data_IF_500429643371
#
_entry.id   IF_500429643371
#
_cell.length_a   1.000
_cell.length_b   1.000
_cell.length_c   1.000
_cell.angle_alpha   90.00
_cell.angle_beta   90.00
_cell.angle_gamma   90.00
#
_symmetry.space_group_name_H-M   'P 1'
#
loop_
_entity.id
_entity.type
_entity.pdbx_description
1 polymer ?
#
# COMPACT_ATOMS: atom_id res chain seq x y z
N UNK A 1 -8.53 1.03 13.52
CA UNK A 1 -9.28 1.16 14.74
C UNK A 1 -10.32 0.13 15.16
N UNK A 2 -10.19 -1.20 14.91
CA UNK A 2 -11.50 -1.79 15.63
C UNK A 2 -10.04 -2.34 16.53
N UNK A 3 -10.94 -3.27 17.83
CA UNK A 3 -10.40 -4.26 18.32
C UNK A 3 -9.37 -5.10 17.11
N UNK A 4 -9.73 -5.92 16.42
CA UNK A 4 -8.92 -6.74 15.22
C UNK A 4 -7.76 -6.04 15.00
N UNK A 5 -7.87 -4.73 14.72
CA UNK A 5 -6.50 -4.05 13.66
C UNK A 5 -5.43 -3.88 15.47
N UNK A 6 -5.96 -3.92 16.58
CA UNK A 6 -4.44 -3.92 17.72
C UNK A 6 -4.11 -5.15 18.10
N UNK A 7 -5.36 -6.39 17.65
CA UNK A 7 -4.69 -7.90 18.01
C UNK A 7 -3.87 -7.99 16.90
N UNK A 8 -4.08 -8.15 15.49
CA UNK A 8 -3.55 -8.31 14.12
C UNK A 8 -2.14 -7.31 14.11
N UNK A 9 -2.01 -6.16 14.62
CA UNK A 9 -0.74 -5.36 15.21
C UNK A 9 0.09 -6.14 15.87
N UNK A 10 -0.39 -6.43 17.48
CA UNK A 10 0.43 -7.34 18.13
C UNK A 10 1.03 -8.67 17.98
N UNK A 11 -0.05 -9.09 16.84
CA UNK A 11 0.55 -10.60 16.19
C UNK A 11 1.23 -10.36 15.28
N UNK A 12 1.66 -9.49 14.88
CA UNK A 12 3.03 -9.05 13.41
C UNK A 12 4.12 -8.66 14.40
N UNK A 13 3.88 -7.63 15.32
CA UNK A 13 4.71 -7.30 16.40
C UNK A 13 5.79 -8.05 16.78
N UNK A 14 5.23 -9.18 17.34
CA UNK A 14 5.33 -10.48 18.10
C UNK A 14 6.01 -11.44 17.63
N UNK A 15 5.88 -11.30 16.34
CA UNK A 15 6.84 -12.00 15.38
C UNK A 15 8.07 -11.92 15.05
N UNK A 16 7.83 -10.40 14.86
CA UNK A 16 8.64 -9.79 14.23
C UNK A 16 9.95 -9.71 15.30
N UNK A 17 9.30 -9.36 16.47
CA UNK A 17 10.28 -9.40 17.84
C UNK A 17 11.30 -10.45 18.27
N UNK A 18 10.22 -11.59 18.03
CA UNK A 18 11.09 -13.28 17.83
C UNK A 18 12.22 -12.95 16.96
N UNK A 19 11.69 -12.99 15.45
CA UNK A 19 12.85 -12.78 14.61
C UNK A 19 13.79 -12.00 14.11
N UNK A 20 13.35 -10.93 14.56
CA UNK A 20 14.61 -9.31 14.99
C UNK A 20 14.43 -8.61 15.82
N UNK A 21 14.93 -9.63 17.14
CA UNK A 21 14.91 -8.38 18.27
C UNK A 21 15.40 -7.30 18.44
N UNK A 22 16.30 -6.93 17.29
CA UNK A 22 17.40 -5.59 17.57
C UNK A 22 16.51 -4.80 16.68
N UNK A 23 14.99 -4.78 15.49
CA UNK A 23 15.20 -3.76 14.94
C UNK A 23 13.56 -3.20 15.22
N UNK A 24 13.40 -1.76 14.89
CA UNK A 24 13.23 -1.40 15.43
C UNK A 24 11.26 -0.90 14.46
N UNK A 25 9.87 -0.95 15.33
CA UNK A 25 8.84 -1.29 14.41
C UNK A 25 7.91 0.47 15.11
N UNK A 26 7.02 0.48 14.05
CA UNK A 26 6.32 1.11 13.85
C UNK A 26 5.18 1.14 13.24
N UNK A 27 4.14 1.00 13.89
CA UNK A 27 2.42 0.69 13.47
C UNK A 27 1.69 1.68 13.85
N UNK A 28 0.03 1.71 13.04
CA UNK A 28 -0.79 2.81 13.20
C UNK A 28 -1.50 2.68 14.73
N UNK A 29 -1.16 1.54 15.35
CA UNK A 29 -2.25 1.47 16.61
C UNK A 29 -1.51 1.61 18.24
N UNK A 30 -0.17 1.25 17.77
CA UNK A 30 1.15 0.71 19.07
C UNK A 30 1.86 2.02 18.99
N UNK A 31 2.76 2.34 19.73
CA UNK A 31 3.42 3.10 20.14
C UNK A 31 4.94 2.37 19.55
N UNK A 32 5.51 3.05 18.83
CA UNK A 32 6.97 2.56 18.17
C UNK A 32 8.20 2.12 18.90
N UNK A 33 8.55 1.36 18.86
CA UNK A 33 9.82 0.79 19.12
C UNK A 33 11.19 0.87 18.48
N UNK A 34 12.03 1.77 19.29
CA UNK A 34 13.11 2.12 19.08
C UNK A 34 14.30 0.85 18.62
N UNK A 35 14.89 0.34 17.73
CA UNK A 35 15.61 -0.22 17.23
C UNK A 35 16.97 -0.15 17.17
N UNK A 36 17.82 -0.46 17.13
CA UNK A 36 19.79 -0.24 16.89
C UNK A 36 19.87 -0.51 15.62
N UNK A 37 19.88 -1.23 14.83
CA UNK A 37 20.15 -2.17 13.59
C UNK A 37 19.91 -0.98 12.28
N UNK A 38 19.06 -0.09 12.48
CA UNK A 38 18.86 1.17 11.29
C UNK A 38 17.44 0.44 10.34
N UNK A 39 17.38 -1.15 10.13
CA UNK A 39 15.81 -1.85 10.49
C UNK A 39 14.82 -1.18 10.94
N UNK A 40 13.67 -0.77 10.63
CA UNK A 40 12.16 -0.12 10.68
C UNK A 40 11.20 -1.18 10.46
N UNK A 41 10.66 -1.80 11.11
CA UNK A 41 9.03 -2.57 10.30
C UNK A 41 8.08 -1.90 10.51
N UNK A 42 7.49 -1.43 9.56
CA UNK A 42 6.53 -0.13 9.42
C UNK A 42 5.14 -1.24 8.93
N UNK A 43 4.00 -1.21 9.68
CA UNK A 43 2.73 -1.95 9.81
C UNK A 43 1.43 -1.37 9.59
N UNK A 44 0.90 -1.73 8.53
CA UNK A 44 -0.67 -0.97 8.83
C UNK A 44 -1.37 -2.79 9.07
N UNK A 45 -2.12 -2.89 10.28
CA UNK A 45 -3.14 -4.51 10.61
C UNK A 45 -3.86 -4.72 9.71
N UNK A 46 -4.74 -3.33 9.12
CA UNK A 46 -5.78 -3.34 8.73
C UNK A 46 -5.87 -1.96 7.44
N UNK A 47 -5.10 -2.02 6.25
CA UNK A 47 -5.80 -1.01 5.57
C UNK A 47 -7.11 -1.14 5.06
N UNK A 48 -8.05 -0.15 5.18
CA UNK A 48 -9.72 0.01 4.99
C UNK A 48 -9.74 -0.73 5.73
N UNK A 49 -9.98 -0.72 7.02
CA UNK A 49 -10.85 -0.58 8.39
C UNK A 49 -11.90 -0.33 8.15
N UNK A 50 -12.63 0.54 7.60
CA UNK A 50 -13.85 0.76 7.20
C UNK A 50 -14.86 0.18 6.37
N UNK A 51 -14.31 -0.71 5.37
CA UNK A 51 -14.31 -1.24 4.81
C UNK A 51 -14.48 -3.19 5.94
N UNK A 52 -13.54 -3.22 6.53
CA UNK A 52 -13.74 -5.00 7.41
C UNK A 52 -14.59 -4.90 8.36
N UNK A 53 -14.93 -3.60 8.76
CA UNK A 53 -15.78 -3.57 9.73
C UNK A 53 -17.00 -3.37 9.56
N UNK A 54 -17.57 -3.51 7.99
CA UNK A 54 -18.99 -3.30 7.41
C UNK A 54 -18.97 -4.58 6.69
N UNK A 55 -18.28 -5.52 6.48
CA UNK A 55 -17.88 -6.59 5.39
C UNK A 55 -17.66 -6.49 4.28
N UNK A 56 -17.48 -5.48 3.83
CA UNK A 56 -16.54 -4.99 2.42
C UNK A 56 -15.42 -5.54 2.09
N UNK A 57 -15.10 -6.48 1.21
CA UNK A 57 -14.23 -7.47 1.10
C UNK A 57 -13.02 -6.80 0.47
N UNK A 58 -12.80 -5.37 0.55
CA UNK A 58 -11.53 -5.06 -0.05
C UNK A 58 -10.62 -4.08 0.94
N UNK A 59 -10.27 -5.03 1.90
CA UNK A 59 -8.98 -4.28 3.20
C UNK A 59 -7.65 -5.26 2.77
N UNK A 60 -6.62 -4.87 3.65
CA UNK A 60 -5.24 -5.97 3.41
C UNK A 60 -4.50 -5.58 4.81
N UNK A 61 -3.33 -6.24 5.30
CA UNK A 61 -2.32 -6.37 5.83
C UNK A 61 -1.17 -5.74 5.10
N UNK A 62 -0.92 -4.51 5.33
CA UNK A 62 0.41 -4.03 5.35
C UNK A 62 2.24 -4.09 5.71
N UNK A 63 2.75 -5.09 5.63
CA UNK A 63 4.01 -4.70 5.63
C UNK A 63 5.55 -4.68 5.34
N UNK A 64 5.84 -3.39 5.43
CA UNK A 64 7.35 -3.32 5.08
C UNK A 64 8.42 -3.18 5.85
N UNK A 65 9.83 -3.26 5.31
CA UNK A 65 10.90 -2.93 6.04
C UNK A 65 11.80 -1.57 5.64
N UNK A 66 12.10 -1.01 6.37
CA UNK A 66 13.05 0.53 5.82
C UNK A 66 14.41 0.11 6.77
N UNK A 67 15.48 0.01 6.18
CA UNK A 67 16.80 0.42 6.43
C UNK A 67 17.24 1.26 5.85
N UNK A 68 17.29 2.43 7.37
CA UNK A 68 18.28 3.70 7.14
C UNK A 68 17.93 4.47 6.46
N UNK A 69 16.30 4.47 6.69
CA UNK A 69 15.42 5.57 5.57
C UNK A 69 14.60 5.23 4.66
N UNK A 70 15.45 4.17 3.79
CA UNK A 70 15.01 3.10 2.42
C UNK A 70 14.25 1.84 2.00
N UNK A 71 13.35 1.85 1.43
CA UNK A 71 12.20 0.49 1.77
C UNK A 71 12.41 -0.32 0.89
N UNK A 72 13.12 -1.73 1.97
CA UNK A 72 13.57 -2.63 1.41
C UNK A 72 12.84 -3.89 1.28
N UNK A 73 12.31 -3.95 1.72
CA UNK A 73 10.78 -5.24 1.61
C UNK A 73 9.19 -4.24 1.85
N UNK A 74 8.71 -5.11 1.25
CA UNK A 74 7.47 -4.43 1.03
C UNK A 74 6.49 -5.86 0.66
N UNK A 75 5.47 -6.31 1.55
CA UNK A 75 4.22 -6.71 1.15
C UNK A 75 2.85 -6.34 2.00
N UNK A 76 2.23 -7.08 1.00
CA UNK A 76 0.51 -6.41 0.86
C UNK A 76 -0.71 -7.73 0.57
N UNK A 77 -0.94 -7.92 1.81
CA UNK A 77 -1.88 -9.42 1.79
C UNK A 77 -3.33 -8.93 1.30
N UNK A 78 -4.25 -8.88 0.48
CA UNK A 78 -5.79 -9.28 0.60
C UNK A 78 -6.38 -10.71 0.80
N UNK A 79 -6.50 -11.17 2.04
CA UNK A 79 -7.41 -12.43 2.45
C UNK A 79 -8.94 -12.22 2.05
N UNK A 80 -9.65 -11.46 1.53
CA UNK A 80 -10.79 -11.94 0.55
C UNK A 80 -10.23 -12.84 -0.50
N UNK A 81 -9.19 -12.35 -0.97
CA UNK A 81 -8.88 -13.00 -2.54
C UNK A 81 -7.37 -14.27 -2.22
N UNK A 82 -7.25 -13.97 -1.42
CA UNK A 82 -6.07 -14.82 -0.99
C UNK A 82 -4.75 -14.62 -1.87
N UNK A 83 -4.92 -13.07 -1.80
CA UNK A 83 -3.66 -12.49 -3.07
C UNK A 83 -2.41 -12.05 -1.93
N UNK A 84 -1.16 -12.54 -2.38
CA UNK A 84 0.07 -11.69 -1.49
C UNK A 84 0.40 -11.01 -2.52
N UNK A 85 0.60 -9.76 -2.34
CA UNK A 85 1.68 -8.87 -3.07
C UNK A 85 2.95 -8.39 -2.28
N UNK A 86 4.11 -9.48 -3.34
CA UNK A 86 5.72 -9.03 -2.17
C UNK A 86 6.91 -8.34 -3.20
N UNK A 87 7.63 -8.00 -2.48
CA UNK A 87 9.01 -7.44 -3.24
C UNK A 87 9.95 -6.99 -2.39
N UNK A 88 11.16 -6.76 -2.79
CA UNK A 88 12.41 -6.42 -2.47
C UNK A 88 12.85 -5.73 -2.85
N UNK A 89 13.83 -4.54 -2.58
CA UNK A 89 15.00 -3.91 -2.69
C UNK A 89 15.94 -4.61 -4.31
N UNK A 90 15.66 -4.38 -5.18
CA UNK A 90 16.51 -4.42 -6.70
C UNK A 90 15.99 -6.36 -7.04
N UNK A 91 14.92 -6.95 -6.10
CA UNK A 91 14.62 -8.50 -6.71
C UNK A 91 13.33 -8.86 -7.10
N UNK A 92 12.51 -7.34 -7.80
CA UNK A 92 11.02 -7.17 -8.77
C UNK A 92 10.19 -7.68 -7.48
N UNK A 93 8.31 -7.74 -7.81
CA UNK A 93 7.32 -7.69 -7.67
C UNK A 93 7.05 -9.21 -8.14
N UNK A 94 6.01 -9.81 -6.91
CA UNK A 94 5.34 -10.92 -7.37
C UNK A 94 4.14 -10.97 -6.54
N UNK A 95 3.16 -11.53 -7.39
CA UNK A 95 1.84 -11.73 -6.52
C UNK A 95 1.67 -13.27 -6.45
N UNK A 96 1.46 -13.89 -5.57
CA UNK A 96 1.50 -15.68 -4.96
C UNK A 96 2.82 -16.18 -5.64
N UNK A 97 4.09 -15.92 -5.39
CA UNK A 97 5.06 -16.36 -6.41
C UNK A 97 5.01 -15.79 -8.11
N UNK A 98 4.35 -15.55 -8.48
CA UNK A 98 4.68 -15.18 -9.98
C UNK A 98 5.32 -13.98 -9.80
N UNK A 99 5.90 -12.91 -10.89
CA UNK A 99 6.49 -12.37 -11.35
C UNK A 99 5.44 -10.94 -11.62
N UNK A 100 5.54 -9.68 -11.20
CA UNK A 100 3.96 -8.89 -11.87
C UNK A 100 4.88 -7.83 -12.26
N UNK A 101 3.94 -6.86 -13.14
CA UNK A 101 4.19 -5.33 -14.02
C UNK A 101 3.52 -4.64 -13.92
N UNK A 102 3.64 -2.97 -13.82
CA UNK A 102 2.78 -2.05 -14.06
C UNK A 102 2.50 -2.40 -15.63
N UNK A 103 1.14 -1.68 -15.51
CA UNK A 103 0.50 -1.81 -16.90
C UNK A 103 1.37 -0.88 -17.95
N UNK A 104 1.16 -1.50 -19.08
CA UNK A 104 2.03 -0.65 -20.31
C UNK A 104 1.35 0.18 -21.26
N UNK A 105 -0.17 0.75 -20.78
CA UNK A 105 -1.25 1.41 -21.47
C UNK A 105 -0.70 2.36 -21.91
N UNK A 106 -0.97 2.89 -23.26
CA UNK A 106 -0.45 4.15 -23.55
C UNK A 106 -1.61 5.01 -23.40
N UNK A 107 -2.35 5.52 -22.82
CA UNK A 107 -3.63 6.21 -22.48
C UNK A 107 -4.20 5.60 -21.52
N UNK A 108 -4.92 6.88 -20.72
CA UNK A 108 -5.53 6.95 -19.54
C UNK A 108 -6.85 5.73 -20.00
N UNK A 109 -7.41 6.24 -21.42
CA UNK A 109 -8.74 5.30 -21.79
C UNK A 109 -8.67 3.77 -22.11
N UNK A 110 -7.16 2.99 -21.61
CA UNK A 110 -7.31 1.80 -21.81
C UNK A 110 -7.51 0.80 -20.10
N UNK A 111 -8.02 1.84 -19.10
CA UNK A 111 -8.15 1.44 -17.67
C UNK A 111 -8.40 2.33 -16.88
N UNK A 112 -8.31 1.77 -15.93
CA UNK A 112 -8.86 2.49 -14.24
C UNK A 112 -7.33 2.47 -13.40
N UNK A 113 -7.70 4.07 -12.72
CA UNK A 113 -6.91 4.99 -12.25
C UNK A 113 -7.23 5.11 -10.59
N UNK A 114 -6.66 4.64 -9.69
CA UNK A 114 -7.22 4.75 -8.72
C UNK A 114 -7.06 6.12 -7.56
N UNK A 115 -7.79 6.38 -7.33
CA UNK A 115 -7.74 7.76 -6.62
C UNK A 115 -8.17 7.30 -5.20
N UNK A 116 -7.33 8.12 -4.36
CA UNK A 116 -7.42 8.08 -2.84
C UNK A 116 -8.46 9.12 -2.46
N UNK A 117 -8.27 9.43 -0.88
CA UNK A 117 -9.07 10.74 -0.66
C UNK A 117 -8.56 10.71 0.63
N UNK A 118 -7.65 12.14 0.77
CA UNK A 118 -7.07 12.43 1.97
C UNK A 118 -8.08 13.05 3.02
N UNK A 119 -8.36 13.18 3.85
CA UNK A 119 -8.95 14.12 4.77
C UNK A 119 -8.20 15.20 5.43
N UNK A 120 -6.61 15.02 5.27
CA UNK A 120 -5.71 16.18 5.25
C UNK A 120 -5.94 17.09 4.37
N UNK A 121 -7.05 17.18 2.78
CA UNK A 121 -6.81 17.87 1.64
C UNK A 121 -8.07 17.92 1.07
N UNK A 122 -8.38 19.01 0.39
CA UNK A 122 -9.56 19.78 -0.13
C UNK A 122 -10.32 18.92 -0.70
N UNK A 123 -11.61 18.36 -0.61
CA UNK A 123 -11.98 17.22 -1.38
C UNK A 123 -12.18 18.11 -2.95
N UNK A 124 -12.24 19.04 -3.40
CA UNK A 124 -12.54 19.70 -4.53
C UNK A 124 -10.83 19.42 -5.28
N UNK A 125 -9.91 18.87 -4.71
CA UNK A 125 -8.67 18.45 -5.44
C UNK A 125 -8.94 16.81 -5.94
N UNK A 126 -9.49 16.04 -5.36
CA UNK A 126 -9.96 14.46 -5.99
C UNK A 126 -11.50 14.62 -7.22
N UNK A 127 -12.24 15.80 -6.83
CA UNK A 127 -13.12 15.86 -7.73
C UNK A 127 -12.61 16.09 -9.02
N UNK A 128 -11.51 17.13 -9.35
CA UNK A 128 -10.76 17.47 -10.23
C UNK A 128 -10.17 16.37 -11.12
N UNK A 129 -9.35 15.82 -10.11
CA UNK A 129 -8.66 14.98 -10.63
C UNK A 129 -9.64 13.18 -11.47
N UNK A 130 -10.63 13.18 -10.48
CA UNK A 130 -12.49 12.15 -11.42
C UNK A 130 -12.01 13.08 -12.65
N UNK A 131 -12.67 14.04 -12.68
CA UNK A 131 -12.72 14.71 -13.74
C UNK A 131 -11.96 14.81 -15.03
N UNK A 132 -10.25 15.00 -14.39
CA UNK A 132 -9.44 14.83 -15.68
C UNK A 132 -9.12 13.45 -15.84
N UNK A 133 -9.58 12.06 -15.34
CA UNK A 133 -9.38 11.29 -15.78
C UNK A 133 -10.58 10.69 -16.51
N UNK A 134 -11.58 10.98 -16.25
CA UNK A 134 -12.87 10.57 -17.10
C UNK A 134 -12.67 11.73 -18.17
N UNK A 135 -12.69 12.79 -18.34
CA UNK A 135 -11.90 13.61 -19.68
C UNK A 135 -11.21 12.93 -20.91
N UNK A 136 -10.13 12.12 -20.13
CA UNK A 136 -8.74 11.23 -20.98
C UNK A 136 -9.49 9.65 -21.23
N UNK A 137 -11.00 9.77 -20.74
CA UNK A 137 -11.39 8.64 -21.45
C UNK A 137 -11.35 7.31 -20.39
N UNK A 138 -10.42 7.68 -19.31
CA UNK A 138 -10.52 6.94 -18.56
C UNK A 138 -11.45 6.29 -17.15
N UNK A 139 -11.39 5.31 -16.77
CA UNK A 139 -12.04 4.83 -15.36
C UNK A 139 -11.45 5.49 -14.11
N UNK A 140 -12.60 6.34 -13.45
CA UNK A 140 -11.68 6.01 -11.99
C UNK A 140 -11.98 5.04 -11.05
N UNK A 141 -11.26 4.42 -10.23
CA UNK A 141 -11.34 3.19 -9.08
C UNK A 141 -11.15 3.98 -7.76
N UNK A 142 -11.91 3.66 -7.11
CA UNK A 142 -11.37 3.65 -5.61
C UNK A 142 -12.09 2.70 -4.76
N UNK A 143 -11.54 1.74 -4.08
CA UNK A 143 -11.92 0.77 -3.18
C UNK A 143 -11.84 0.89 -1.49
N UNK A 144 -11.35 2.33 -1.37
CA UNK A 144 -11.13 3.40 0.19
C UNK A 144 -9.87 2.10 0.69
N UNK A 145 -9.36 1.14 0.24
CA UNK A 145 -7.54 0.67 0.93
C UNK A 145 -6.62 1.18 -0.13
N UNK A 146 -5.86 2.17 0.03
CA UNK A 146 -4.78 2.43 -0.14
C UNK A 146 -3.41 1.67 -0.85
N UNK A 147 -3.53 0.80 -0.12
CA UNK A 147 -2.60 -0.14 0.14
C UNK A 147 -2.61 -1.47 -1.21
N UNK A 148 -3.82 -1.25 -1.25
CA UNK A 148 -4.42 -2.27 -2.32
C UNK A 148 -4.96 -1.71 -3.85
N UNK A 149 -4.89 -0.27 -3.10
CA UNK A 149 -4.97 0.33 -4.77
C UNK A 149 -3.58 0.53 -5.59
N UNK A 150 -2.27 0.79 -4.75
CA UNK A 150 -0.98 0.33 -4.87
C UNK A 150 -0.93 -0.49 -5.63
N UNK A 151 -1.05 -1.98 -5.11
CA UNK A 151 -0.66 -3.25 -5.10
C UNK A 151 -1.09 -3.62 -6.75
N UNK A 152 -2.39 -2.79 -6.81
CA UNK A 152 -3.14 -3.42 -8.31
C UNK A 152 -2.77 -2.61 -9.29
N UNK A 153 -2.11 -1.22 -8.65
CA UNK A 153 -0.85 -0.75 -10.01
C UNK A 153 -0.07 -1.24 -9.85
N UNK A 154 0.83 -1.93 -8.95
CA UNK A 154 2.30 -2.51 -9.30
C UNK A 154 1.64 -3.94 -10.40
N UNK A 155 0.21 -4.46 -10.06
CA UNK A 155 0.43 -5.42 -10.90
C UNK A 155 -0.19 -5.16 -12.31
N UNK A 156 -0.31 -3.92 -11.96
CA UNK A 156 -1.04 -3.86 -14.10
C UNK A 156 -2.47 -3.99 -13.75
N UNK A 157 -3.02 -4.03 -13.33
CA UNK A 157 -4.74 -4.29 -12.81
C UNK A 157 -5.45 -2.90 -13.10
N UNK A 158 -4.75 -1.59 -12.30
CA UNK A 158 -5.14 -0.34 -12.39
C UNK A 158 -3.71 0.65 -13.36
N UNK A 159 -3.55 1.53 -14.07
CA UNK A 159 -3.20 1.66 -14.81
C UNK A 159 -1.97 3.06 -14.01
N UNK A 160 -2.47 3.25 -12.51
CA UNK A 160 -1.53 3.81 -11.40
C UNK A 160 -2.45 4.13 -10.57
N UNK A 161 -2.04 5.02 -9.49
CA UNK A 161 -2.57 5.50 -8.19
C UNK A 161 -2.40 6.62 -7.60
N UNK A 162 -3.46 7.42 -7.51
CA UNK A 162 -3.11 9.28 -7.09
C UNK A 162 -3.72 9.22 -5.67
N UNK A 163 -2.98 10.07 -4.63
CA UNK A 163 -3.34 10.61 -3.18
C UNK A 163 -2.88 11.44 -2.84
N UNK A 164 -3.21 12.28 -2.52
CA UNK A 164 -2.53 13.46 -1.78
C UNK A 164 -1.68 13.33 -0.52
N UNK A 165 -2.15 12.52 0.15
CA UNK A 165 -1.54 12.13 1.51
C UNK A 165 -1.85 10.32 1.75
N UNK A 166 -0.78 10.10 2.47
CA UNK A 166 -0.96 8.49 2.64
C UNK A 166 0.09 8.65 4.43
N UNK A 167 -0.12 7.54 5.58
CA UNK A 167 0.61 7.95 5.81
C UNK A 167 2.39 6.25 5.47
N UNK A 168 3.66 6.57 6.22
CA UNK A 168 4.30 5.44 6.05
C UNK A 168 3.70 4.04 5.87
N UNK A 169 3.20 3.52 6.92
CA UNK A 169 2.31 1.99 6.50
C UNK A 169 1.14 1.89 5.56
N UNK A 170 0.82 3.22 5.17
CA UNK A 170 -0.28 2.83 3.90
C UNK A 170 0.82 2.71 2.53
N UNK A 171 1.73 3.51 2.31
CA UNK A 171 2.35 3.11 0.91
C UNK A 171 3.69 3.14 0.83
N UNK A 172 4.27 2.72 2.51
CA UNK A 172 6.14 2.08 1.89
C UNK A 172 5.75 0.82 1.34
N UNK A 173 5.21 -0.34 1.68
CA UNK A 173 5.46 -1.28 1.13
C UNK A 173 4.51 -1.35 -0.63
N UNK A 174 3.33 -0.46 -0.72
CA UNK A 174 2.76 -0.34 -2.06
C UNK A 174 4.42 0.13 -2.84
N UNK A 175 4.52 1.56 -2.60
CA UNK A 175 5.48 2.39 -3.60
C UNK A 175 6.57 1.20 -4.15
N UNK A 176 7.35 0.76 -2.71
CA UNK A 176 8.58 -0.61 -3.23
C UNK A 176 7.83 -1.17 -4.44
N UNK A 177 6.78 -2.18 -4.05
CA UNK A 177 6.02 -2.73 -5.79
C UNK A 177 5.71 -2.50 -6.53
N UNK A 178 5.48 -0.66 -6.16
CA UNK A 178 5.45 -0.39 -8.13
C UNK A 178 6.54 -0.14 -8.62
N UNK A 179 7.69 0.08 -7.91
CA UNK A 179 9.20 0.35 -8.63
C UNK A 179 9.76 -0.81 -8.92
N UNK A 180 9.08 -1.49 -8.13
CA UNK A 180 10.36 -2.96 -8.33
C UNK A 180 9.23 -3.77 -9.36
N UNK A 181 7.79 -3.24 -9.82
CA UNK A 181 6.93 -4.01 -10.70
C UNK A 181 7.64 -3.31 -12.52
N UNK A 182 8.44 -2.17 -12.07
CA UNK A 182 8.88 -1.71 -13.20
C UNK A 182 8.20 -0.03 -13.68
N UNK A 183 7.57 0.24 -12.61
CA UNK A 183 6.78 1.63 -12.11
C UNK A 183 7.69 2.61 -12.13
N UNK A 184 6.80 3.96 -12.10
CA UNK A 184 7.74 5.19 -11.74
C UNK A 184 6.95 5.44 -10.10
N UNK A 185 7.29 6.05 -8.98
CA UNK A 185 6.68 6.56 -7.70
C UNK A 185 7.14 8.67 -8.26
N UNK A 186 6.07 9.10 -7.95
CA UNK A 186 5.99 10.32 -7.88
C UNK A 186 5.70 10.80 -6.71
N UNK A 187 6.58 11.92 -6.19
CA UNK A 187 5.77 12.63 -4.80
C UNK A 187 5.20 13.91 -5.51
N UNK A 188 3.99 14.36 -5.37
CA UNK A 188 4.10 15.75 -5.29
C UNK A 188 4.61 17.04 -4.95
N UNK A 189 5.29 17.52 -5.54
CA UNK A 189 6.16 18.98 -5.03
C UNK A 189 5.17 19.70 -3.78
#
# INVERSE_FOLDING_TARGET
VSEADREVELFIRAAIAEAYPQDGIIGEEHAAVTGTTGHVWVIDPSDGTANFVRGIPAWCVVIACAKDGETVVGVIHEPSTDETFYGRLGGGAFLNGKPIKTSNAASLSEGGVGTGLSNRASTKNVVTLISLIMAEGGVFYRNASGALMLAYAASGRLLGYVEEHMNAWDCLAGMLLVEEAGGTVLRAD
#
